data_IF_147792782910
#
_entry.id   IF_147792782910
#
_cell.length_a   1.000
_cell.length_b   1.000
_cell.length_c   1.000
_cell.angle_alpha   90.00
_cell.angle_beta   90.00
_cell.angle_gamma   90.00
#
_symmetry.space_group_name_H-M   'P 1'
#
loop_
_entity.id
_entity.type
_entity.pdbx_description
1 polymer ?
#
# COMPACT_ATOMS: atom_id res chain seq x y z
N UNK A 1 -10.96 2.95 18.90
CA UNK A 1 -9.67 2.82 18.29
C UNK A 1 -8.95 4.16 17.33
N UNK A 2 -8.18 4.80 17.67
CA UNK A 2 -7.18 5.95 16.93
C UNK A 2 -7.02 5.47 15.52
N UNK A 3 -7.13 6.64 14.17
CA UNK A 3 -7.44 6.18 13.02
C UNK A 3 -5.59 5.66 13.16
N UNK A 4 -4.72 6.31 13.56
CA UNK A 4 -3.18 6.27 12.99
C UNK A 4 -2.82 4.69 13.76
N UNK A 5 -3.60 4.11 14.42
CA UNK A 5 -3.04 2.93 15.13
C UNK A 5 -3.63 1.88 14.15
N UNK A 6 -5.11 2.23 13.69
CA UNK A 6 -5.82 1.66 12.39
C UNK A 6 -5.26 0.86 11.40
N UNK A 7 -4.45 2.71 10.56
CA UNK A 7 -3.92 2.55 9.43
C UNK A 7 -2.29 1.46 9.64
N UNK A 8 -1.56 1.99 10.99
CA UNK A 8 -0.84 0.70 10.94
C UNK A 8 -1.19 -0.33 11.01
N UNK A 9 -2.01 -0.93 11.29
CA UNK A 9 -2.95 -2.38 11.34
C UNK A 9 -2.81 -2.87 10.03
N UNK A 10 -3.74 -2.41 9.45
CA UNK A 10 -3.76 -2.48 7.61
C UNK A 10 -2.79 -2.47 7.09
N UNK A 11 -1.78 -2.00 7.25
CA UNK A 11 -0.64 -2.17 6.64
C UNK A 11 0.03 -2.75 6.68
N UNK A 12 0.39 -3.71 8.46
CA UNK A 12 1.03 -5.34 9.15
C UNK A 12 0.15 -6.02 8.20
N UNK A 13 -1.31 -6.04 7.96
CA UNK A 13 -2.21 -7.01 7.14
C UNK A 13 -1.80 -7.14 5.83
N UNK A 14 -1.27 -6.19 4.89
CA UNK A 14 -1.40 -6.42 3.82
C UNK A 14 0.43 -6.88 3.57
N UNK A 15 0.89 -6.31 4.54
CA UNK A 15 2.41 -6.83 4.57
C UNK A 15 2.50 -8.50 4.70
N UNK A 16 1.72 -9.23 5.49
CA UNK A 16 1.29 -10.43 5.82
C UNK A 16 1.22 -11.21 4.29
N UNK A 17 -0.44 -10.51 3.77
CA UNK A 17 -0.79 -11.06 2.94
C UNK A 17 0.63 -10.88 1.17
N UNK A 18 0.92 -9.86 1.32
CA UNK A 18 2.09 -10.32 0.34
C UNK A 18 3.38 -11.05 0.66
N UNK A 19 3.73 -11.25 1.68
CA UNK A 19 4.70 -12.26 2.05
C UNK A 19 4.38 -13.33 2.43
N UNK A 20 3.06 -14.20 2.46
CA UNK A 20 2.28 -14.96 2.15
C UNK A 20 1.98 -15.75 0.57
N UNK A 21 2.35 -15.05 0.23
CA UNK A 21 2.05 -14.78 -0.89
C UNK A 21 3.68 -15.28 -2.42
N UNK A 22 4.45 -14.86 -1.35
CA UNK A 22 5.56 -15.03 -2.05
C UNK A 22 7.27 -14.30 -2.05
N UNK A 23 6.30 -12.55 -1.68
CA UNK A 23 6.28 -11.55 -2.04
C UNK A 23 8.07 -10.99 -0.73
N UNK A 24 9.07 -10.73 -1.09
CA UNK A 24 9.78 -9.94 -0.21
C UNK A 24 8.99 -8.38 0.19
N UNK A 25 9.00 -7.55 1.36
CA UNK A 25 8.15 -6.43 1.85
C UNK A 25 9.19 -5.71 2.33
N UNK A 26 9.28 -4.31 1.69
CA UNK A 26 9.01 -3.14 2.12
C UNK A 26 7.66 -2.19 3.12
N UNK A 27 8.15 -2.16 4.26
CA UNK A 27 7.21 -1.30 4.81
C UNK A 27 7.61 0.17 5.01
N UNK A 28 7.09 1.22 4.75
CA UNK A 28 7.55 2.71 5.13
C UNK A 28 7.94 2.78 6.83
N UNK A 29 9.07 3.23 7.40
CA UNK A 29 8.80 3.69 8.59
C UNK A 29 8.53 5.08 8.68
N UNK A 30 7.82 5.31 10.13
CA UNK A 30 7.42 6.38 10.69
C UNK A 30 8.73 6.86 10.95
N UNK A 31 8.51 8.27 11.47
CA UNK A 31 9.36 9.31 12.34
C UNK A 31 8.84 10.06 12.63
N UNK A 32 9.39 10.75 13.50
CA UNK A 32 8.78 12.24 14.19
C UNK A 32 8.53 13.19 12.77
N UNK A 33 9.48 13.12 12.07
CA UNK A 33 9.27 14.00 10.88
C UNK A 33 9.26 14.05 9.83
N UNK A 34 8.71 12.78 9.31
CA UNK A 34 8.51 12.43 8.07
C UNK A 34 6.90 10.90 8.40
N UNK A 35 6.40 11.09 7.07
CA UNK A 35 5.43 10.12 7.32
C UNK A 35 5.91 8.90 6.86
N UNK A 36 7.26 9.31 6.16
CA UNK A 36 7.78 7.47 5.89
C UNK A 36 7.25 7.22 4.40
N UNK A 37 5.97 7.34 3.87
CA UNK A 37 5.97 6.94 2.75
C UNK A 37 6.93 7.01 0.88
N UNK A 38 6.72 6.03 0.42
CA UNK A 38 7.73 5.72 -0.46
C UNK A 38 7.32 6.22 -1.40
N UNK A 39 8.20 7.41 -1.79
CA UNK A 39 7.51 8.54 -3.05
C UNK A 39 6.66 9.19 -3.01
N UNK A 40 6.27 9.46 -1.35
CA UNK A 40 4.98 10.11 -1.01
C UNK A 40 3.89 9.88 -1.47
N UNK A 41 3.71 8.28 -2.11
CA UNK A 41 2.47 7.77 -2.31
C UNK A 41 2.10 6.63 -1.71
N UNK A 42 3.64 5.88 -1.35
CA UNK A 42 3.29 4.08 -1.12
C UNK A 42 3.57 3.89 0.42
N UNK A 43 3.05 2.99 0.67
CA UNK A 43 2.99 2.32 2.15
C UNK A 43 3.91 0.80 2.07
N UNK A 44 3.72 0.21 1.20
CA UNK A 44 4.68 -1.08 1.14
C UNK A 44 4.92 -0.86 -0.14
N UNK A 45 6.18 -1.63 -0.40
CA UNK A 45 7.06 -1.92 -1.97
C UNK A 45 7.14 -3.75 -1.93
N UNK A 46 6.62 -4.36 -2.74
CA UNK A 46 6.48 -5.87 -2.45
C UNK A 46 7.35 -5.94 -3.71
N UNK A 47 8.62 -7.32 -3.54
CA UNK A 47 9.08 -7.75 -4.86
C UNK A 47 9.30 -9.26 -4.93
N UNK A 48 9.04 -10.14 -5.90
CA UNK A 48 9.67 -11.68 -6.11
C UNK A 48 10.16 -11.45 -7.61
N UNK A 49 10.18 -12.55 -8.31
CA UNK A 49 10.55 -13.01 -9.26
C UNK A 49 9.93 -12.49 -10.68
N UNK A 50 8.29 -12.30 -10.69
CA UNK A 50 7.59 -11.45 -11.36
C UNK A 50 7.58 -9.95 -11.61
N UNK A 51 8.25 -9.53 -10.52
CA UNK A 51 8.14 -8.03 -10.28
C UNK A 51 7.99 -7.38 -9.02
N UNK A 52 7.63 -6.06 -9.38
CA UNK A 52 7.21 -5.32 -8.47
C UNK A 52 5.69 -4.63 -7.94
N UNK A 53 5.40 -4.40 -6.97
CA UNK A 53 4.00 -4.16 -6.63
C UNK A 53 4.08 -3.06 -5.53
N UNK A 54 3.63 -1.92 -5.94
CA UNK A 54 3.53 -0.09 -5.17
C UNK A 54 2.26 -0.23 -4.60
N UNK A 55 2.08 -0.74 -2.98
CA UNK A 55 0.94 -0.10 -2.78
C UNK A 55 0.97 0.98 -1.29
N UNK A 56 -0.41 1.14 -1.70
CA UNK A 56 -0.78 2.21 -1.00
C UNK A 56 -2.51 1.67 -0.04
N UNK A 57 -2.06 1.92 1.22
CA UNK A 57 -3.21 1.21 1.88
C UNK A 57 -3.76 2.14 2.64
N UNK A 58 -5.53 1.96 2.11
CA UNK A 58 -6.83 3.08 2.47
C UNK A 58 -7.58 2.07 3.83
N UNK A 59 -8.45 2.86 4.32
CA UNK A 59 -8.40 2.45 5.44
C UNK A 59 -10.19 2.86 5.46
N UNK A 60 -11.01 1.76 4.88
CA UNK A 60 -12.67 2.18 5.03
C UNK A 60 -12.96 3.30 3.35
N UNK A 61 -12.12 3.99 2.58
CA UNK A 61 -12.12 4.87 1.50
C UNK A 61 -11.45 4.34 0.59
N UNK A 62 -11.54 4.81 -0.64
CA UNK A 62 -10.63 4.41 -2.08
C UNK A 62 -9.57 5.92 -1.63
N UNK A 63 -8.82 6.01 -2.40
CA UNK A 63 -7.83 6.98 -2.85
C UNK A 63 -8.75 8.55 -3.25
N UNK A 64 -8.20 9.50 -2.52
CA UNK A 64 -8.57 10.57 -2.84
C UNK A 64 -8.00 11.38 -4.58
N UNK A 65 -9.31 12.38 -5.41
CA UNK A 65 -8.43 12.44 -6.79
C UNK A 65 -6.88 13.21 -6.93
N UNK A 66 -6.89 13.44 -6.03
CA UNK A 66 -5.10 13.83 -6.06
C UNK A 66 -4.24 12.75 -5.48
N UNK A 67 -4.12 11.90 -4.97
CA UNK A 67 -3.80 10.72 -5.03
C UNK A 67 -3.28 9.89 -5.79
N UNK A 68 -4.91 9.89 -6.37
CA UNK A 68 -5.16 8.81 -7.57
C UNK A 68 -4.13 9.72 -9.04
N UNK A 69 -4.24 10.80 -9.16
CA UNK A 69 -3.60 11.55 -10.12
C UNK A 69 -1.90 11.21 -9.68
N UNK A 70 -1.36 11.71 -8.50
CA UNK A 70 -0.21 10.95 -8.36
C UNK A 70 0.10 9.77 -8.78
N UNK A 71 -0.51 8.71 -8.74
CA UNK A 71 -0.49 7.24 -8.72
C UNK A 71 -0.24 7.18 -10.03
N UNK A 72 -1.40 7.61 -10.94
CA UNK A 72 -1.29 7.52 -12.73
C UNK A 72 -0.27 7.96 -12.83
N UNK A 73 0.45 9.15 -12.53
CA UNK A 73 1.93 9.84 -13.14
C UNK A 73 3.10 9.47 -12.76
N UNK A 74 2.99 7.93 -12.03
CA UNK A 74 4.12 7.68 -11.58
C UNK A 74 4.59 6.79 -12.30
N UNK A 75 5.89 6.35 -12.82
CA UNK A 75 6.25 5.80 -14.05
C UNK A 75 6.47 4.74 -13.32
N UNK A 76 6.36 4.05 -14.23
CA UNK A 76 6.85 2.19 -13.91
C UNK A 76 6.83 1.98 -14.88
N UNK A 77 7.61 0.13 -15.11
CA UNK A 77 8.29 -0.36 -15.97
C UNK A 77 7.23 -1.98 -15.78
N UNK A 78 7.52 -2.33 -17.07
CA UNK A 78 7.09 -3.99 -17.21
C UNK A 78 7.30 -4.37 -15.74
N UNK A 79 6.24 -5.38 -15.46
CA UNK A 79 5.99 -6.20 -14.30
C UNK A 79 6.50 -5.19 -12.97
N UNK A 80 5.77 -4.10 -13.01
CA UNK A 80 5.62 -3.42 -12.13
C UNK A 80 4.05 -2.44 -11.92
N UNK A 81 3.57 -2.93 -11.06
CA UNK A 81 2.26 -2.34 -10.39
C UNK A 81 2.01 -1.51 -9.35
N UNK A 82 0.79 -0.51 -9.81
CA UNK A 82 0.32 0.25 -8.66
C UNK A 82 -0.84 0.19 -8.19
N UNK A 83 -0.91 0.13 -6.27
CA UNK A 83 -2.03 -0.55 -6.25
C UNK A 83 -2.58 0.42 -5.58
N UNK A 84 -3.69 -0.04 -4.68
CA UNK A 84 -4.35 0.70 -3.62
C UNK A 84 -5.15 -0.11 -3.58
N UNK A 85 -4.84 -0.89 -1.72
CA UNK A 85 -5.80 -1.99 -0.49
C UNK A 85 -6.21 -0.96 -0.23
N UNK A 86 -8.07 -1.62 -0.09
CA UNK A 86 -8.75 -0.87 0.41
C UNK A 86 -8.87 -1.85 1.42
N UNK A 87 -8.81 -1.79 2.96
CA UNK A 87 -9.83 -2.54 4.36
C UNK A 87 -10.72 -1.64 4.80
N UNK A 88 -11.72 -2.58 4.45
CA UNK A 88 -13.25 -2.16 5.54
C UNK A 88 -13.30 -3.24 6.43
N UNK A 89 -13.71 -2.44 7.39
CA UNK A 89 -14.19 -2.74 8.92
C UNK A 89 -15.05 -3.93 8.77
N UNK A 90 -14.70 -4.94 9.82
CA UNK A 90 -15.07 -6.31 9.59
C UNK A 90 -15.41 -7.38 8.38
N UNK A 91 -14.38 -6.99 7.53
CA UNK A 91 -13.75 -7.34 6.15
C UNK A 91 -12.71 -7.87 6.34
N UNK A 92 -12.13 -9.67 5.95
CA UNK A 92 -11.14 -9.46 6.01
C UNK A 92 -10.16 -9.69 5.51
N UNK A 93 -10.28 -9.59 4.06
CA UNK A 93 -9.45 -9.32 2.29
C UNK A 93 -9.53 -8.18 2.25
N UNK A 94 -8.37 -7.16 1.79
CA UNK A 94 -8.34 -5.73 1.08
C UNK A 94 -9.00 -6.02 -0.22
N UNK A 95 -9.51 -5.21 -0.20
CA UNK A 95 -10.01 -4.83 -1.76
C UNK A 95 -8.81 -4.09 -2.56
N UNK A 96 -8.28 -4.64 -4.22
CA UNK A 96 -7.36 -4.19 -4.42
C UNK A 96 -7.48 -3.90 -5.41
N UNK A 97 -7.56 -2.65 -5.75
CA UNK A 97 -7.41 -1.57 -7.63
C UNK A 97 -5.86 -1.53 -7.91
N UNK A 98 -5.64 -1.98 -8.77
CA UNK A 98 -4.48 -1.43 -9.84
C UNK A 98 -4.79 -0.81 -10.50
N UNK A 99 -3.75 0.84 -10.51
CA UNK A 99 -4.05 1.81 -11.23
C UNK A 99 -2.98 1.55 -12.33
#
# INVERSE_FOLDING_TARGET
MNPRAKGYRNEMKAQKILEAAGYLVIKKVHTKYSPGDFFEIYDLIAHNENGWRCVQVKTNRRETPELREKIEMFPVSPGTTREVWVFYDRVSEPVIHVI
#
